data_IF_216472373414
#
_entry.id   IF_216472373414
#
_cell.length_a   1.000
_cell.length_b   1.000
_cell.length_c   1.000
_cell.angle_alpha   90.00
_cell.angle_beta   90.00
_cell.angle_gamma   90.00
#
_symmetry.space_group_name_H-M   'P 1'
#
loop_
_entity.id
_entity.type
_entity.pdbx_description
1 polymer ?
#
# COMPACT_ATOMS: atom_id res chain seq x y z
N UNK A 1 -17.08 28.37 -9.59
CA UNK A 1 -16.27 27.94 -10.44
C UNK A 1 -14.72 28.63 -9.50
N UNK A 2 -13.95 27.37 -8.66
CA UNK A 2 -12.84 27.60 -8.17
C UNK A 2 -12.12 26.26 -9.32
N UNK A 3 -11.71 26.40 -9.79
CA UNK A 3 -10.47 25.77 -10.58
C UNK A 3 -9.20 26.02 -9.83
N UNK A 4 -8.59 25.00 -8.97
CA UNK A 4 -7.46 24.23 -8.67
C UNK A 4 -7.25 23.32 -7.94
N UNK A 5 -7.10 22.20 -9.07
CA UNK A 5 -6.14 21.07 -8.70
C UNK A 5 -5.69 20.73 -7.75
N UNK A 6 -6.36 19.85 -6.82
CA UNK A 6 -6.06 19.04 -6.00
C UNK A 6 -6.75 17.64 -5.33
N UNK A 7 -6.10 16.56 -6.18
CA UNK A 7 -6.75 15.05 -6.44
C UNK A 7 -6.78 14.71 -5.25
N UNK A 8 -8.15 15.01 -4.19
CA UNK A 8 -8.14 14.53 -3.19
C UNK A 8 -8.90 13.31 -3.44
N UNK A 9 -8.02 12.07 -2.98
CA UNK A 9 -9.10 10.57 -3.04
C UNK A 9 -9.92 10.47 -2.60
N UNK A 10 -11.11 9.68 -2.26
CA UNK A 10 -12.15 9.63 -1.33
C UNK A 10 -11.36 8.76 -0.25
N UNK A 11 -11.90 8.98 1.44
CA UNK A 11 -11.48 8.11 1.91
C UNK A 11 -11.95 6.50 1.74
N UNK A 12 -13.49 6.29 0.79
CA UNK A 12 -14.05 5.68 0.39
C UNK A 12 -13.18 4.17 -0.47
N UNK A 13 -12.16 5.32 -1.00
CA UNK A 13 -12.00 4.63 -2.16
C UNK A 13 -10.34 4.18 -1.40
N UNK A 14 -9.95 4.72 -0.23
CA UNK A 14 -8.80 4.28 0.30
C UNK A 14 -9.34 2.81 1.23
N UNK A 15 -10.42 2.70 1.72
CA UNK A 15 -10.81 2.05 2.93
C UNK A 15 -11.39 0.59 1.76
N UNK A 16 -11.85 0.83 0.24
CA UNK A 16 -11.82 0.06 -0.11
C UNK A 16 -10.97 -0.54 -0.61
N UNK A 17 -9.74 -0.20 -0.77
CA UNK A 17 -8.29 -0.35 -2.12
C UNK A 17 -7.75 -1.60 -0.17
N UNK A 18 -7.05 -0.54 1.02
CA UNK A 18 -6.97 -1.63 1.87
C UNK A 18 -7.51 -2.39 2.04
N UNK A 19 -8.73 -2.73 2.63
CA UNK A 19 -9.78 -3.99 2.70
C UNK A 19 -9.52 -5.15 1.37
N UNK A 20 -9.74 -4.39 0.07
CA UNK A 20 -9.00 -5.28 -0.87
C UNK A 20 -7.86 -6.08 -0.66
N UNK A 21 -6.59 -5.20 -0.33
CA UNK A 21 -4.85 -5.81 0.09
C UNK A 21 -5.21 -6.60 1.33
N UNK A 22 -6.19 -6.73 2.43
CA UNK A 22 -6.27 -7.12 3.52
C UNK A 22 -6.97 -8.44 3.08
N UNK A 23 -7.76 -8.36 1.97
CA UNK A 23 -8.08 -9.38 1.68
C UNK A 23 -7.56 -10.70 0.94
N UNK A 24 -6.01 -10.16 0.21
CA UNK A 24 -5.12 -10.67 -0.46
C UNK A 24 -4.10 -11.04 0.65
N UNK A 25 -4.03 -10.47 1.62
CA UNK A 25 -3.09 -11.21 2.49
C UNK A 25 -3.49 -11.98 3.22
N UNK A 26 -5.26 -12.18 3.54
CA UNK A 26 -5.15 -13.65 3.73
C UNK A 26 -5.73 -14.57 3.50
N UNK A 27 -5.10 -14.56 1.68
CA UNK A 27 -5.00 -15.77 0.64
C UNK A 27 -3.99 -15.90 0.34
N UNK A 28 -2.56 -15.00 1.19
CA UNK A 28 -1.18 -15.07 1.30
C UNK A 28 -0.68 -15.63 2.04
N UNK A 29 -0.35 -17.04 1.70
CA UNK A 29 0.58 -17.88 3.27
C UNK A 29 1.77 -16.94 3.38
N UNK A 30 2.11 -16.25 2.84
CA UNK A 30 3.33 -15.84 3.51
C UNK A 30 2.97 -14.54 4.60
N UNK A 31 1.88 -14.36 4.34
CA UNK A 31 1.81 -13.01 5.31
C UNK A 31 1.22 -13.36 6.73
N UNK A 32 0.87 -14.94 6.82
CA UNK A 32 0.75 -15.56 8.54
C UNK A 32 1.77 -15.38 9.05
N UNK A 33 2.88 -15.07 8.73
CA UNK A 33 3.88 -14.98 9.69
C UNK A 33 4.09 -13.43 10.06
N UNK A 34 3.68 -12.32 9.63
CA UNK A 34 3.34 -11.48 10.10
C UNK A 34 2.33 -10.86 10.77
N UNK A 35 2.52 -9.39 11.52
CA UNK A 35 1.57 -9.18 12.61
C UNK A 35 0.18 -8.66 12.10
N UNK A 36 -1.17 -8.97 12.29
CA UNK A 36 -2.14 -8.44 11.60
C UNK A 36 -2.26 -6.88 11.81
N UNK A 37 -1.65 -6.13 12.50
CA UNK A 37 -1.10 -4.66 12.96
C UNK A 37 -0.17 -4.21 11.60
N UNK A 38 0.99 -4.90 11.44
CA UNK A 38 1.82 -4.98 10.43
C UNK A 38 1.07 -5.07 9.03
N UNK A 39 0.09 -5.83 8.71
CA UNK A 39 -0.49 -6.06 7.29
C UNK A 39 -1.44 -4.65 7.17
N UNK A 40 -1.97 -4.82 8.02
CA UNK A 40 -2.84 -3.32 8.06
C UNK A 40 -2.17 -2.28 7.90
N UNK A 41 -1.10 -2.05 8.26
CA UNK A 41 -0.17 -1.13 7.82
C UNK A 41 0.02 -0.86 6.31
N UNK A 42 1.08 -2.09 6.19
CA UNK A 42 1.59 -2.23 4.73
C UNK A 42 0.37 -2.43 4.10
N UNK A 43 -1.10 -3.18 4.22
CA UNK A 43 -2.17 -2.59 3.41
C UNK A 43 -2.71 -1.28 3.09
N UNK A 44 -3.01 -0.29 4.24
CA UNK A 44 -3.24 1.32 4.29
C UNK A 44 -1.71 2.01 3.50
N UNK A 45 -0.37 1.42 3.47
CA UNK A 45 0.53 1.79 2.35
C UNK A 45 0.71 1.40 1.26
N UNK A 46 0.45 0.19 0.81
CA UNK A 46 0.38 0.06 -0.55
C UNK A 46 -1.24 0.70 -1.00
N UNK A 47 -2.32 0.68 -0.60
CA UNK A 47 -3.27 1.34 -1.01
C UNK A 47 -3.31 3.29 -1.15
N UNK A 48 -2.41 3.91 -0.19
CA UNK A 48 -2.07 5.36 -0.59
C UNK A 48 -1.27 5.26 -1.90
N UNK A 49 0.05 4.46 -2.24
CA UNK A 49 0.92 4.04 -3.23
C UNK A 49 0.24 3.70 -4.19
N UNK A 50 -0.85 3.00 -4.50
CA UNK A 50 -1.59 2.59 -5.61
C UNK A 50 -2.35 4.06 -5.75
N UNK A 51 -3.19 4.48 -4.73
CA UNK A 51 -4.24 6.12 -5.24
C UNK A 51 -3.23 7.06 -5.42
N UNK A 52 -1.88 7.41 -4.94
CA UNK A 52 -1.69 8.54 -5.05
C UNK A 52 0.17 7.76 -5.24
N UNK A 53 0.87 8.21 -6.30
CA UNK A 53 2.14 7.24 -6.24
C UNK A 53 3.27 8.32 -6.42
N UNK A 54 2.86 9.16 -6.50
CA UNK A 54 3.36 10.90 -6.63
C UNK A 54 3.45 11.45 -5.17
N UNK A 55 2.72 11.28 -4.37
CA UNK A 55 2.70 11.41 -2.86
C UNK A 55 3.65 10.37 -2.22
N UNK A 56 4.33 10.92 -1.11
CA UNK A 56 4.98 9.71 -0.05
C UNK A 56 3.57 9.22 1.31
N UNK A 57 3.61 7.50 0.78
CA UNK A 57 2.51 7.24 1.39
C UNK A 57 2.55 6.94 3.03
N UNK A 58 3.74 7.31 3.10
CA UNK A 58 3.95 7.42 5.24
C UNK A 58 4.83 8.45 4.86
N UNK A 59 4.15 9.12 6.32
CA UNK A 59 4.63 10.59 6.84
C UNK A 59 4.83 10.40 8.66
N UNK A 60 5.33 11.17 9.11
CA UNK A 60 5.66 10.73 10.81
C UNK A 60 4.82 11.09 11.86
N UNK A 61 3.47 11.39 11.15
CA UNK A 61 1.81 10.95 11.73
C UNK A 61 1.75 9.55 12.02
N UNK A 62 1.89 9.13 11.13
CA UNK A 62 1.42 7.70 10.51
C UNK A 62 2.29 6.88 11.41
N UNK A 63 4.08 6.99 11.48
CA UNK A 63 4.61 6.34 11.97
C UNK A 63 4.49 6.79 13.38
N UNK A 64 4.13 7.87 13.75
CA UNK A 64 4.08 8.16 15.61
C UNK A 64 2.50 7.46 16.12
N UNK A 65 1.38 7.13 15.56
CA UNK A 65 -0.06 6.15 15.21
C UNK A 65 0.41 5.02 15.62
N UNK A 66 1.29 4.37 14.69
CA UNK A 66 1.23 3.08 14.44
C UNK A 66 2.60 2.09 14.87
N UNK A 67 3.37 2.83 15.01
CA UNK A 67 4.89 2.46 16.36
C UNK A 67 5.56 1.50 15.39
N UNK A 68 5.09 1.69 13.52
CA UNK A 68 6.12 1.12 12.65
C UNK A 68 7.23 1.62 11.95
N UNK A 69 8.47 1.28 11.72
CA UNK A 69 9.27 2.16 10.95
C UNK A 69 9.31 2.09 9.40
N UNK A 70 9.31 2.91 8.62
CA UNK A 70 9.17 2.32 6.86
C UNK A 70 9.88 1.12 6.85
N UNK A 71 11.06 1.24 7.13
CA UNK A 71 11.96 -0.28 6.94
C UNK A 71 11.19 -1.76 7.66
N UNK A 72 10.44 -1.71 9.02
CA UNK A 72 9.83 -2.76 9.36
C UNK A 72 8.65 -3.00 8.00
N UNK A 73 8.01 -2.11 7.44
CA UNK A 73 6.49 -2.35 6.40
C UNK A 73 7.42 -2.56 5.40
N UNK A 74 8.99 -2.66 4.76
CA UNK A 74 9.12 -2.55 3.72
C UNK A 74 9.32 -4.07 2.97
N UNK A 75 9.35 -5.09 4.29
CA UNK A 75 9.43 -6.78 3.40
C UNK A 75 7.64 -6.74 3.21
N UNK A 76 6.49 -6.50 4.18
CA UNK A 76 5.28 -6.49 4.68
C UNK A 76 5.31 -6.32 2.79
N UNK A 77 5.26 -5.27 2.79
CA UNK A 77 4.57 -3.92 1.80
C UNK A 77 4.83 -4.77 0.45
N UNK A 78 6.30 -5.40 0.05
CA UNK A 78 6.56 -5.95 -1.14
C UNK A 78 6.35 -7.09 -1.30
N UNK A 79 5.65 -8.23 0.04
CA UNK A 79 4.98 -9.40 -0.42
C UNK A 79 3.47 -9.24 -0.54
N UNK A 80 3.36 -8.10 0.02
CA UNK A 80 2.19 -7.53 -0.30
C UNK A 80 1.77 -7.32 -2.00
N UNK A 81 2.50 -6.47 -2.31
CA UNK A 81 2.40 -5.96 -3.48
C UNK A 81 2.43 -7.48 -4.26
N UNK A 82 3.79 -8.26 -4.38
CA UNK A 82 3.90 -9.64 -5.00
C UNK A 82 2.59 -10.66 -5.15
N UNK A 83 1.62 -10.70 -3.49
CA UNK A 83 0.49 -11.20 -3.67
C UNK A 83 -0.47 -10.61 -4.28
N UNK A 84 -0.68 -9.64 -4.35
CA UNK A 84 -1.62 -8.48 -4.85
C UNK A 84 -1.25 -9.17 -6.92
N UNK A 85 -0.20 -8.91 -7.29
CA UNK A 85 0.52 -9.61 -8.82
C UNK A 85 -0.34 -10.47 -8.80
N UNK A 86 0.01 -11.78 -8.27
CA UNK A 86 0.01 -13.05 -8.50
C UNK A 86 -1.69 -13.48 -8.30
N UNK A 87 -2.54 -12.63 -7.49
CA UNK A 87 -3.83 -13.07 -7.44
C UNK A 87 -4.23 -11.97 -8.39
N UNK A 88 -3.63 -10.74 -8.57
CA UNK A 88 -4.41 -10.01 -9.74
C UNK A 88 -4.15 -10.89 -11.26
N UNK A 89 -3.38 -11.32 -11.54
CA UNK A 89 -3.24 -11.84 -12.28
C UNK A 89 -4.53 -12.97 -12.91
N UNK A 90 -5.26 -13.30 -11.66
CA UNK A 90 -5.90 -14.59 -12.03
C UNK A 90 -7.83 -13.60 -12.42
N UNK A 91 -7.91 -12.21 -12.11
CA UNK A 91 -9.05 -11.58 -11.80
C UNK A 91 -8.99 -10.84 -13.43
N UNK A 92 -8.15 -10.23 -13.97
CA UNK A 92 -8.63 -9.84 -15.39
C UNK A 92 -7.27 -9.56 -16.55
N UNK A 93 -7.52 -9.98 -17.33
CA UNK A 93 -6.63 -9.35 -19.03
C UNK A 93 -6.85 -8.08 -19.30
N UNK A 94 -6.51 -7.56 -18.42
CA UNK A 94 -6.35 -5.96 -18.70
C UNK A 94 -4.90 -5.44 -18.51
N UNK A 95 -4.34 -4.86 -19.34
CA UNK A 95 -2.92 -4.38 -19.11
C UNK A 95 -2.75 -2.77 -18.86
N UNK A 96 -3.23 -2.89 -17.41
CA UNK A 96 -2.93 -1.65 -16.58
C UNK A 96 -1.50 -2.14 -16.69
N UNK A 97 -0.41 -0.95 -17.66
CA UNK A 97 0.46 -0.80 -16.98
C UNK A 97 1.18 -1.13 -15.41
N UNK A 98 2.14 -2.04 -15.46
CA UNK A 98 2.47 -2.18 -14.13
C UNK A 98 2.61 -1.10 -13.07
N UNK A 99 1.84 -0.66 -11.87
CA UNK A 99 2.38 0.05 -11.32
C UNK A 99 3.66 0.50 -10.95
N UNK A 100 4.48 1.45 -11.33
CA UNK A 100 5.65 1.50 -11.11
C UNK A 100 6.17 0.67 -10.06
N UNK A 101 7.61 0.08 -9.75
CA UNK A 101 7.78 -0.96 -9.30
C UNK A 101 8.60 0.75 -7.97
N UNK A 102 8.11 0.14 -6.51
CA UNK A 102 7.84 1.22 -5.22
C UNK A 102 8.77 1.44 -4.79
N UNK A 103 9.42 2.31 -5.11
CA UNK A 103 10.74 3.57 -4.90
C UNK A 103 11.37 3.03 -3.67
N UNK A 104 12.86 2.25 -3.50
CA UNK A 104 13.30 1.75 -2.37
C UNK A 104 13.35 3.40 -1.09
N UNK A 105 13.48 4.52 -1.79
CA UNK A 105 13.22 6.03 -0.84
C UNK A 105 12.44 5.75 -0.28
N UNK A 106 11.45 5.29 -0.20
CA UNK A 106 9.96 5.27 1.00
C UNK A 106 10.12 5.05 2.05
N UNK A 107 11.21 3.79 2.05
CA UNK A 107 11.53 2.59 3.00
C UNK A 107 12.77 3.21 3.60
N UNK A 108 13.87 4.62 3.21
CA UNK A 108 15.08 4.79 3.72
C UNK A 108 14.45 5.94 4.53
N UNK A 109 15.42 5.93 6.20
CA UNK A 109 14.99 7.10 6.78
C UNK A 109 14.73 8.41 6.46
N UNK A 110 13.78 8.98 6.83
CA UNK A 110 13.56 10.73 6.43
C UNK A 110 14.87 11.48 7.39
N UNK A 111 15.38 11.30 6.98
CA UNK A 111 16.69 12.57 7.19
C UNK A 111 15.56 13.93 6.99
#
# INVERSE_FOLDING_TARGET
MYFLGEGYYSIEDLECMSGKLAKISLMSYRMVGYKPSLVAASSVFLAKYILNPSERPWNRTVQHYTGYEPSDLKECVLELAEARDLYGYVAYAIPTSQPPPIPSHFFTNFG
#
